data_IF_690803972680
#
_entry.id   IF_690803972680
#
_cell.length_a   1.000
_cell.length_b   1.000
_cell.length_c   1.000
_cell.angle_alpha   90.00
_cell.angle_beta   90.00
_cell.angle_gamma   90.00
#
_symmetry.space_group_name_H-M   'P 1'
#
loop_
_entity.id
_entity.type
_entity.pdbx_description
1 polymer ?
#
# COMPACT_ATOMS: atom_id res chain seq x y z
N UNK A 1 -6.82 -20.07 -7.48
CA UNK A 1 -7.92 -19.42 -8.01
C UNK A 1 -8.26 -18.02 -7.08
N UNK A 2 -8.49 -17.86 -6.15
CA UNK A 2 -8.70 -16.49 -5.37
C UNK A 2 -7.24 -15.89 -5.56
N UNK A 3 -6.28 -16.15 -5.39
CA UNK A 3 -4.97 -15.51 -5.17
C UNK A 3 -4.70 -15.01 -6.82
N UNK A 4 -4.85 -15.57 -8.28
CA UNK A 4 -5.05 -15.12 -9.32
C UNK A 4 -6.24 -13.31 -9.69
N UNK A 5 -7.58 -13.92 -9.15
CA UNK A 5 -8.01 -13.10 -9.25
C UNK A 5 -7.79 -12.04 -8.68
N UNK A 6 -7.80 -12.15 -7.11
CA UNK A 6 -7.30 -10.93 -6.92
C UNK A 6 -6.18 -10.41 -7.27
N UNK A 7 -5.09 -10.45 -7.68
CA UNK A 7 -4.23 -9.96 -8.49
C UNK A 7 -4.68 -9.06 -9.88
N UNK A 8 -5.57 -10.03 -10.30
CA UNK A 8 -6.23 -9.33 -11.86
C UNK A 8 -7.34 -7.86 -11.25
N UNK A 9 -7.93 -8.01 -10.37
CA UNK A 9 -8.66 -7.50 -9.76
C UNK A 9 -8.27 -5.75 -8.80
N UNK A 10 -6.85 -6.28 -8.46
CA UNK A 10 -6.20 -5.12 -8.22
C UNK A 10 -6.92 -5.56 -6.43
N UNK A 11 -7.04 -6.51 -5.71
CA UNK A 11 -7.20 -6.98 -4.12
C UNK A 11 -6.15 -7.24 -3.97
N UNK A 12 -5.70 -6.76 -2.72
CA UNK A 12 -5.04 -7.25 -1.66
C UNK A 12 -5.51 -7.66 -0.21
N UNK A 13 -4.73 -8.72 0.50
CA UNK A 13 -5.13 -9.32 1.65
C UNK A 13 -4.34 -8.90 2.84
N UNK A 14 -4.91 -9.03 4.08
CA UNK A 14 -3.69 -9.59 4.91
C UNK A 14 -4.69 -10.37 6.13
N UNK A 15 -3.99 -10.85 7.12
CA UNK A 15 -4.12 -12.05 8.20
C UNK A 15 -4.46 -10.98 9.57
N UNK A 16 -5.51 -11.01 10.39
CA UNK A 16 -5.39 -10.56 11.30
C UNK A 16 -5.50 -11.06 12.51
N UNK A 17 -4.47 -11.62 13.21
CA UNK A 17 -4.79 -12.48 14.33
C UNK A 17 -5.02 -12.22 15.60
N UNK A 18 -5.80 -12.77 16.51
CA UNK A 18 -6.25 -12.55 17.59
C UNK A 18 -5.99 -13.52 18.88
N UNK A 19 -6.08 -13.89 19.93
CA UNK A 19 -6.40 -14.60 20.85
C UNK A 19 -7.12 -15.84 20.36
N UNK A 20 -8.80 -15.51 19.93
CA UNK A 20 -9.77 -16.04 19.25
C UNK A 20 -9.38 -17.03 17.92
N UNK A 21 -8.46 -16.13 17.40
CA UNK A 21 -8.24 -16.97 15.91
C UNK A 21 -7.57 -15.79 14.72
N UNK A 22 -8.22 -16.55 13.47
CA UNK A 22 -6.90 -15.34 12.50
C UNK A 22 -8.60 -14.92 11.35
N UNK A 23 -8.57 -13.64 11.11
CA UNK A 23 -9.08 -13.66 10.01
C UNK A 23 -8.46 -12.73 8.59
N UNK A 24 -9.18 -13.40 7.14
CA UNK A 24 -8.89 -12.91 6.01
C UNK A 24 -9.32 -11.63 5.96
N UNK A 25 -8.86 -10.65 5.66
CA UNK A 25 -9.11 -8.92 5.24
C UNK A 25 -8.98 -9.37 4.05
N UNK A 26 -9.52 -8.66 2.93
CA UNK A 26 -9.51 -8.45 1.55
C UNK A 26 -10.40 -7.46 1.05
N UNK A 27 -9.23 -5.97 0.57
CA UNK A 27 -9.81 -4.84 0.20
C UNK A 27 -8.31 -4.60 -0.92
N UNK A 28 -9.10 -3.23 -1.47
CA UNK A 28 -9.03 -2.47 -2.68
C UNK A 28 -8.16 -1.34 -2.41
N UNK A 29 -8.28 -0.87 -1.06
CA UNK A 29 -7.65 0.15 -0.56
C UNK A 29 -6.82 0.20 0.62
N UNK A 30 -5.03 0.39 0.25
CA UNK A 30 -3.87 0.13 0.81
C UNK A 30 -4.18 0.26 2.76
N UNK A 31 -4.68 1.61 2.31
CA UNK A 31 -5.02 2.74 3.87
C UNK A 31 -5.89 1.58 4.45
N UNK A 32 -6.92 0.74 4.27
CA UNK A 32 -7.42 -0.14 4.99
C UNK A 32 -6.67 -1.38 5.51
N UNK A 33 -5.42 -1.57 5.48
CA UNK A 33 -4.61 -2.36 5.91
C UNK A 33 -4.15 -2.08 7.72
N UNK A 34 -4.79 -0.94 8.30
CA UNK A 34 -4.36 -0.44 9.62
C UNK A 34 -3.47 -0.04 9.79
N UNK A 35 -3.24 0.30 10.72
CA UNK A 35 -1.90 0.82 11.37
C UNK A 35 -1.38 0.01 12.20
N UNK A 36 0.21 -0.04 12.25
CA UNK A 36 0.55 -0.75 13.54
C UNK A 36 0.40 -0.18 14.83
N UNK A 37 -0.44 -0.51 15.62
CA UNK A 37 -1.01 0.00 16.82
C UNK A 37 0.53 -0.22 17.95
N UNK A 38 1.10 1.24 17.99
CA UNK A 38 2.21 1.15 19.12
C UNK A 38 0.94 1.18 20.24
N UNK A 39 1.30 -0.53 20.34
CA UNK A 39 0.35 -0.61 22.09
C UNK A 39 1.19 -0.15 23.48
N UNK A 40 1.97 0.64 23.39
CA UNK A 40 2.50 1.45 24.40
C UNK A 40 2.47 2.85 25.10
N UNK A 41 1.36 3.28 24.63
CA UNK A 41 0.85 4.51 25.39
C UNK A 41 -0.95 4.20 25.61
N UNK A 42 -1.16 4.26 26.49
CA UNK A 42 -1.95 4.31 27.59
C UNK A 42 -2.22 5.59 27.79
N UNK A 43 -2.96 6.56 27.03
CA UNK A 43 -3.21 7.94 27.98
C UNK A 43 -4.09 7.42 29.35
N UNK A 44 -3.36 7.49 30.17
CA UNK A 44 -3.74 7.04 31.94
C UNK A 44 -4.68 8.58 32.14
N UNK A 45 -5.96 7.56 32.50
CA UNK A 45 -7.63 7.91 32.30
C UNK A 45 -7.13 9.75 32.98
N UNK A 46 -6.95 10.51 32.74
CA UNK A 46 -7.25 12.09 32.68
C UNK A 46 -8.66 12.70 32.36
N UNK A 47 -9.62 12.37 32.83
CA UNK A 47 -10.85 12.59 32.21
C UNK A 47 -11.33 13.75 31.97
N UNK A 48 -10.58 15.10 32.27
CA UNK A 48 -10.54 16.80 32.01
C UNK A 48 -10.31 17.64 31.89
N UNK A 49 -8.66 17.39 30.96
CA UNK A 49 -8.08 17.97 29.96
C UNK A 49 -8.21 18.45 28.83
N UNK A 50 -8.71 19.21 27.82
CA UNK A 50 -8.97 19.24 27.03
C UNK A 50 -7.23 19.84 26.38
N UNK A 51 -6.63 18.54 25.90
CA UNK A 51 -4.62 18.65 25.73
C UNK A 51 -4.39 19.43 24.52
N UNK A 52 -3.68 20.38 25.17
CA UNK A 52 -2.70 21.41 24.54
C UNK A 52 -1.76 20.09 23.78
N UNK A 53 -1.87 19.60 22.94
CA UNK A 53 -0.64 18.86 22.16
C UNK A 53 0.92 19.16 22.54
N UNK A 54 1.39 18.84 23.86
CA UNK A 54 2.26 19.60 24.06
C UNK A 54 3.67 18.60 23.09
N UNK A 55 4.16 19.44 21.90
CA UNK A 55 5.58 19.04 21.38
C UNK A 55 6.45 18.05 21.67
N UNK A 56 6.27 17.72 23.13
CA UNK A 56 7.48 17.00 23.87
C UNK A 56 6.62 15.41 24.04
N UNK A 57 5.15 15.18 23.55
CA UNK A 57 4.64 14.03 23.38
C UNK A 57 4.85 13.93 21.89
N UNK A 58 5.03 12.53 21.85
CA UNK A 58 5.90 11.86 20.50
C UNK A 58 4.04 11.75 20.04
N UNK A 59 3.80 11.68 18.60
CA UNK A 59 2.46 10.98 18.11
C UNK A 59 2.26 9.67 18.87
N UNK A 60 1.71 8.84 18.92
CA UNK A 60 1.16 7.59 19.86
C UNK A 60 1.25 6.95 18.63
N UNK A 61 1.25 7.37 17.10
CA UNK A 61 1.42 6.38 15.83
C UNK A 61 2.85 6.26 15.32
N UNK A 62 3.65 7.27 15.83
CA UNK A 62 5.36 7.24 15.18
C UNK A 62 5.84 6.37 15.63
N UNK A 63 6.62 5.77 14.63
CA UNK A 63 7.59 4.68 15.51
C UNK A 63 9.30 5.19 14.86
N UNK A 64 9.87 5.08 16.05
CA UNK A 64 11.15 6.04 16.33
C UNK A 64 12.27 5.37 15.52
N UNK A 65 13.00 5.93 15.03
CA UNK A 65 14.31 5.05 14.10
C UNK A 65 15.65 5.53 14.95
N UNK A 66 16.30 4.58 15.88
CA UNK A 66 17.24 4.65 16.18
C UNK A 66 18.44 3.73 15.74
N UNK A 67 19.99 4.31 14.92
CA UNK A 67 20.73 3.25 14.58
C UNK A 67 21.48 2.77 14.89
N UNK A 68 21.82 3.14 16.54
CA UNK A 68 23.33 3.13 17.31
C UNK A 68 22.69 1.63 18.18
N UNK A 69 23.72 0.93 17.69
CA UNK A 69 24.03 -1.00 18.34
C UNK A 69 24.25 -1.11 19.41
N UNK A 70 24.43 0.13 19.95
CA UNK A 70 24.87 0.14 21.49
C UNK A 70 23.90 0.13 22.26
N UNK A 71 23.62 -0.69 23.46
CA UNK A 71 22.42 -0.50 24.66
C UNK A 71 21.00 -1.64 24.01
N UNK A 72 20.61 -1.76 24.76
CA UNK A 72 19.26 -2.37 24.23
C UNK A 72 17.96 -0.78 24.76
N UNK A 73 16.98 -0.98 23.74
CA UNK A 73 16.41 0.24 24.12
C UNK A 73 15.21 0.53 24.19
N UNK A 74 14.52 0.89 25.33
CA UNK A 74 13.41 0.93 26.20
C UNK A 74 12.20 0.58 25.76
N UNK A 75 12.00 1.22 24.13
CA UNK A 75 10.67 1.39 23.73
C UNK A 75 10.97 0.69 21.97
N UNK A 76 10.42 -0.47 21.67
CA UNK A 76 10.49 -1.06 19.87
C UNK A 76 10.75 0.14 19.21
N UNK A 77 11.40 0.02 18.74
CA UNK A 77 12.58 1.38 17.60
C UNK A 77 12.60 0.48 16.70
N UNK A 78 12.59 1.56 15.06
CA UNK A 78 13.85 0.99 13.54
C UNK A 78 14.63 1.42 13.91
N UNK A 79 15.78 0.20 13.45
CA UNK A 79 17.23 0.35 13.87
C UNK A 79 17.53 0.32 12.79
N UNK A 80 16.94 0.01 11.42
CA UNK A 80 17.78 0.23 9.97
C UNK A 80 16.47 0.47 9.28
N UNK A 81 17.07 1.00 7.91
CA UNK A 81 15.93 1.79 7.09
C UNK A 81 16.74 1.37 5.61
N UNK A 82 16.19 0.83 4.43
CA UNK A 82 17.01 0.58 3.62
C UNK A 82 15.94 0.90 2.25
N UNK A 83 16.39 2.51 1.49
CA UNK A 83 15.58 2.71 0.43
C UNK A 83 16.13 2.29 -0.93
N UNK A 84 15.13 1.63 -2.12
CA UNK A 84 15.77 1.20 -3.26
C UNK A 84 14.68 1.74 -4.30
N UNK A 85 14.75 2.50 -5.06
CA UNK A 85 14.71 2.71 -6.83
C UNK A 85 14.38 1.78 -7.55
N UNK A 86 13.66 1.07 -8.49
CA UNK A 86 13.71 0.07 -9.70
C UNK A 86 13.12 0.85 -10.82
N UNK A 87 13.24 0.82 -12.65
CA UNK A 87 13.33 1.51 -13.37
C UNK A 87 11.89 0.42 -13.50
N UNK A 88 10.84 0.91 -13.98
CA UNK A 88 9.26 0.23 -14.45
C UNK A 88 8.70 0.67 -15.15
N UNK A 89 7.54 0.22 -15.64
CA UNK A 89 6.82 0.52 -16.98
C UNK A 89 6.16 2.01 -16.85
N UNK A 90 6.19 2.89 -17.58
CA UNK A 90 6.04 4.30 -17.15
C UNK A 90 4.41 4.27 -17.87
N UNK A 91 4.27 3.34 -19.06
CA UNK A 91 3.04 3.17 -19.66
C UNK A 91 2.61 2.36 -19.79
N UNK A 92 1.19 1.70 -19.52
CA UNK A 92 0.40 0.33 -19.93
C UNK A 92 -0.32 0.98 -20.86
N UNK A 93 -0.75 -0.49 -21.97
CA UNK A 93 -1.43 -0.23 -23.03
C UNK A 93 -2.29 -1.35 -23.04
N UNK A 94 -3.39 -1.67 -22.59
CA UNK A 94 -4.15 -2.61 -22.94
C UNK A 94 -5.23 -3.01 -24.66
N UNK A 95 -5.28 -3.92 -25.17
CA UNK A 95 -6.21 -3.64 -26.29
C UNK A 95 -7.17 -5.31 -26.31
N UNK A 96 -8.50 -4.83 -26.18
CA UNK A 96 -9.00 -6.35 -26.71
C UNK A 96 -10.13 -6.05 -28.09
N UNK A 97 -10.28 -6.89 -28.58
CA UNK A 97 -10.98 -7.34 -30.02
C UNK A 97 -12.65 -7.86 -29.11
N UNK A 98 -13.78 -7.26 -30.09
CA UNK A 98 -15.00 -7.95 -29.67
C UNK A 98 -15.66 -7.86 -30.94
N UNK A 99 -16.25 -9.01 -31.58
CA UNK A 99 -16.85 -9.87 -32.60
C UNK A 99 -18.07 -9.05 -33.14
N UNK A 100 -18.49 -8.41 -32.14
CA UNK A 100 -19.84 -7.66 -32.07
C UNK A 100 -19.65 -6.12 -32.47
N UNK A 101 -18.33 -5.76 -32.23
CA UNK A 101 -17.93 -4.33 -32.89
C UNK A 101 -16.56 -4.65 -33.34
N UNK A 102 -16.08 -5.06 -34.40
CA UNK A 102 -14.85 -5.33 -34.98
C UNK A 102 -14.34 -4.31 -35.39
N UNK A 103 -14.93 -2.78 -35.49
CA UNK A 103 -13.84 -1.79 -36.24
C UNK A 103 -13.94 -0.98 -34.96
N UNK A 104 -14.77 -1.28 -33.47
CA UNK A 104 -14.55 -0.41 -32.48
C UNK A 104 -12.83 -0.67 -32.25
N UNK A 105 -11.91 0.73 -31.76
CA UNK A 105 -11.21 1.27 -31.04
C UNK A 105 -11.13 0.68 -29.61
N UNK A 106 -10.84 -0.42 -29.17
CA UNK A 106 -10.84 -1.05 -27.79
C UNK A 106 -9.49 -1.23 -27.02
N UNK A 107 -8.61 -0.13 -26.92
CA UNK A 107 -7.73 0.52 -26.42
C UNK A 107 -7.81 1.01 -24.80
N UNK A 108 -7.30 0.68 -23.93
CA UNK A 108 -7.24 1.75 -22.55
C UNK A 108 -5.94 1.89 -22.64
N UNK A 109 -5.17 3.21 -21.74
CA UNK A 109 -3.86 3.36 -21.48
C UNK A 109 -4.03 4.11 -19.72
N UNK A 110 -2.98 4.02 -19.23
CA UNK A 110 -2.65 4.24 -18.37
C UNK A 110 -1.05 5.03 -18.01
N UNK A 111 -1.04 6.38 -17.84
CA UNK A 111 0.46 6.68 -17.33
C UNK A 111 0.82 6.31 -15.74
N UNK A 112 1.86 6.04 -15.48
CA UNK A 112 2.24 6.06 -14.05
C UNK A 112 2.38 7.61 -13.58
N UNK A 113 2.73 7.59 -12.23
CA UNK A 113 3.07 8.82 -11.37
C UNK A 113 4.31 8.44 -11.00
N UNK A 114 4.45 9.58 -10.37
CA UNK A 114 6.04 9.66 -9.81
C UNK A 114 7.74 8.98 -10.85
N UNK A 115 7.26 9.60 -11.86
CA UNK A 115 8.86 8.70 -12.82
C UNK A 115 9.40 9.76 -12.91
N UNK A 116 9.75 10.94 -11.72
CA UNK A 116 10.91 11.70 -11.38
C UNK A 116 12.34 10.75 -12.08
N UNK A 117 12.52 9.95 -11.38
CA UNK A 117 13.79 9.28 -11.40
C UNK A 117 13.64 8.13 -12.54
N UNK A 118 12.66 8.29 -13.37
CA UNK A 118 12.97 6.95 -14.69
C UNK A 118 12.29 7.93 -15.88
N UNK A 119 12.74 7.28 -17.33
CA UNK A 119 11.89 7.51 -18.71
C UNK A 119 10.65 7.20 -18.51
N UNK A 120 9.85 8.45 -18.78
CA UNK A 120 8.56 7.97 -18.76
C UNK A 120 7.39 7.62 -20.55
N UNK A 121 8.38 6.96 -21.09
CA UNK A 121 8.56 6.30 -22.59
C UNK A 121 8.39 4.96 -22.27
N UNK A 122 8.53 3.95 -21.30
CA UNK A 122 8.62 2.57 -21.42
C UNK A 122 7.52 2.23 -21.02
N UNK A 123 7.04 2.22 -22.22
CA UNK A 123 5.41 1.14 -22.68
C UNK A 123 5.46 -0.32 -21.95
N UNK A 124 4.18 -0.33 -21.44
CA UNK A 124 4.22 -2.28 -21.80
C UNK A 124 2.85 -2.33 -22.21
N UNK A 125 2.76 -3.24 -23.33
CA UNK A 125 1.49 -3.52 -24.59
C UNK A 125 1.23 -4.70 -24.12
N UNK A 126 -0.38 -5.31 -24.05
CA UNK A 126 -0.94 -6.47 -23.31
C UNK A 126 -2.19 -6.54 -24.11
N UNK A 127 -2.49 -8.04 -25.10
CA UNK A 127 -3.20 -8.91 -25.78
C UNK A 127 -3.45 -10.00 -25.55
N UNK A 128 -4.45 -10.52 -25.17
CA UNK A 128 -5.71 -9.52 -25.01
C UNK A 128 -5.92 -9.31 -23.31
N UNK A 129 -6.50 -7.56 -23.02
CA UNK A 129 -7.28 -7.10 -22.16
C UNK A 129 -8.21 -7.79 -21.17
N UNK A 130 -9.02 -8.57 -21.37
CA UNK A 130 -9.51 -9.60 -21.34
C UNK A 130 -11.12 -8.94 -20.57
N UNK A 131 -11.07 -7.42 -21.02
CA UNK A 131 -12.24 -6.61 -21.51
C UNK A 131 -13.09 -6.53 -22.33
N UNK A 132 -14.71 -6.33 -22.30
CA UNK A 132 -15.50 -6.17 -23.69
C UNK A 132 -16.17 -5.10 -23.83
N UNK A 133 -15.73 -4.20 -22.66
CA UNK A 133 -16.89 -2.62 -22.81
C UNK A 133 -15.78 -1.63 -22.27
N UNK A 134 -15.53 -0.53 -22.50
CA UNK A 134 -14.79 0.54 -21.87
C UNK A 134 -15.72 0.63 -20.18
#
# INVERSE_FOLDING_TARGET
FITRLAAEEGFIYRFVHSAKGHRLLVSDRVLTLGMISSSLVKPEDDDDDEGFIDDDYPDPLAVLYHANSGGDQARPCLRRLHYREQVRTARQVQRDYSFTHPAYHLQQEFNASDLQHQADDYERFDYPGRYKRD
#
